data_IF_962158430102
#
_entry.id   IF_962158430102
#
_cell.length_a   1.000
_cell.length_b   1.000
_cell.length_c   1.000
_cell.angle_alpha   90.00
_cell.angle_beta   90.00
_cell.angle_gamma   90.00
#
_symmetry.space_group_name_H-M   'P 1'
#
loop_
_entity.id
_entity.type
_entity.pdbx_description
1 polymer ?
#
# COMPACT_ATOMS: atom_id res chain seq x y z
N UNK A 1 9.13 10.51 2.07
CA UNK A 1 9.55 11.72 2.12
C UNK A 1 8.58 12.34 3.25
N UNK A 2 9.02 12.82 4.19
CA UNK A 2 8.34 13.65 5.36
C UNK A 2 8.52 15.09 5.90
N UNK A 3 8.04 16.12 6.30
CA UNK A 3 7.99 17.17 6.82
C UNK A 3 8.02 16.96 8.25
N UNK A 4 8.43 16.10 8.67
CA UNK A 4 7.85 16.33 10.17
C UNK A 4 9.53 14.94 10.66
N UNK A 5 10.11 15.21 11.61
CA UNK A 5 11.02 14.60 12.55
C UNK A 5 9.96 13.52 13.43
N UNK A 6 10.61 12.28 13.61
CA UNK A 6 9.57 11.69 14.89
C UNK A 6 10.57 11.95 15.73
N UNK A 7 9.74 11.97 17.18
CA UNK A 7 10.41 12.48 18.05
C UNK A 7 9.51 11.56 19.55
N UNK A 8 10.77 10.92 20.18
CA UNK A 8 9.72 10.07 21.33
C UNK A 8 9.29 10.64 22.43
N UNK A 9 8.30 10.05 22.84
CA UNK A 9 7.36 11.21 24.20
C UNK A 9 8.23 10.65 25.36
N UNK A 10 8.94 11.81 26.03
CA UNK A 10 9.88 11.67 27.31
C UNK A 10 8.60 10.57 28.34
N UNK A 11 7.57 10.19 28.40
CA UNK A 11 6.94 9.29 29.20
C UNK A 11 5.69 8.47 28.41
N UNK A 12 6.29 6.82 28.29
CA UNK A 12 5.54 5.96 27.89
C UNK A 12 5.40 5.51 26.62
N UNK A 13 6.45 5.53 25.95
CA UNK A 13 6.58 4.99 24.84
C UNK A 13 6.11 5.33 22.98
N UNK A 14 5.72 6.27 23.02
CA UNK A 14 5.04 6.78 21.88
C UNK A 14 5.77 7.96 21.15
N UNK A 15 5.36 7.48 19.97
CA UNK A 15 6.48 8.68 19.00
C UNK A 15 5.14 9.83 18.93
N UNK A 16 5.81 10.93 18.47
CA UNK A 16 5.27 11.77 17.94
C UNK A 16 5.38 13.09 17.13
N UNK A 17 4.54 13.54 16.29
CA UNK A 17 5.37 13.90 14.69
C UNK A 17 5.86 15.71 14.88
N UNK A 18 6.81 15.93 14.64
CA UNK A 18 7.58 17.50 15.11
C UNK A 18 8.08 17.97 13.67
N UNK A 19 7.35 19.22 13.41
CA UNK A 19 7.76 19.75 11.78
C UNK A 19 9.16 19.94 12.08
N UNK A 20 9.56 20.11 10.77
CA UNK A 20 11.20 20.57 10.82
C UNK A 20 11.20 22.16 10.50
N UNK A 21 12.37 22.74 10.71
CA UNK A 21 12.46 23.85 11.17
C UNK A 21 12.39 24.83 9.73
N UNK A 22 12.85 23.77 9.02
CA UNK A 22 12.67 24.37 7.29
C UNK A 22 13.27 22.90 6.96
N UNK A 23 12.67 23.11 5.51
CA UNK A 23 12.71 21.73 4.67
C UNK A 23 13.83 21.34 3.23
N UNK A 24 14.56 22.65 3.26
CA UNK A 24 15.80 23.22 2.41
C UNK A 24 15.52 22.73 0.92
N UNK A 25 14.22 22.97 0.73
CA UNK A 25 13.88 22.83 -0.92
C UNK A 25 13.25 24.39 -1.67
N UNK A 26 13.56 24.76 -2.83
CA UNK A 26 13.00 25.56 -3.12
C UNK A 26 11.26 25.31 -3.92
N UNK A 27 11.21 24.10 -4.32
CA UNK A 27 10.24 23.45 -4.75
C UNK A 27 9.77 22.21 -4.34
N UNK A 28 8.37 21.93 -4.06
CA UNK A 28 8.08 20.47 -3.48
C UNK A 28 7.02 19.66 -4.39
N UNK A 29 7.52 19.03 -4.66
CA UNK A 29 6.22 18.06 -5.65
C UNK A 29 5.37 16.76 -4.99
N UNK A 30 4.54 17.59 -4.74
CA UNK A 30 3.43 16.30 -3.95
C UNK A 30 2.68 15.77 -4.65
N UNK A 31 2.93 14.29 -5.11
CA UNK A 31 2.01 13.23 -6.00
C UNK A 31 1.33 12.51 -5.18
N UNK A 32 0.41 12.00 -5.79
CA UNK A 32 -0.61 11.37 -5.48
C UNK A 32 -1.44 12.16 -4.19
N UNK A 33 -1.87 13.68 -4.70
CA UNK A 33 -2.36 14.42 -3.32
C UNK A 33 -3.35 14.35 -3.16
N UNK A 34 -4.48 13.45 -3.30
CA UNK A 34 -5.62 12.85 -3.34
C UNK A 34 -5.77 12.25 -2.32
N UNK A 35 -4.88 11.19 -1.65
CA UNK A 35 -4.53 10.72 -0.92
C UNK A 35 -4.44 11.35 0.53
N UNK A 36 -3.66 12.58 0.42
CA UNK A 36 -2.97 13.51 1.88
C UNK A 36 -3.74 14.16 2.35
N UNK A 37 -4.10 13.92 3.81
CA UNK A 37 -4.66 14.90 4.93
C UNK A 37 -4.66 15.94 4.12
N UNK A 38 -5.92 16.91 4.79
CA UNK A 38 -5.82 18.32 4.86
C UNK A 38 -5.11 18.79 5.51
N UNK A 39 -5.11 18.29 7.10
CA UNK A 39 -3.80 18.72 8.32
C UNK A 39 -2.17 18.77 7.44
N UNK A 40 -2.02 17.84 6.83
CA UNK A 40 -0.97 17.63 6.73
C UNK A 40 -0.14 18.74 5.33
N UNK A 41 -1.36 19.00 4.29
CA UNK A 41 -1.19 20.27 3.32
C UNK A 41 -1.18 21.29 3.87
N UNK A 42 -1.74 21.88 5.22
CA UNK A 42 -1.83 23.01 5.78
C UNK A 42 -0.69 22.96 5.98
N UNK A 43 -0.07 22.20 6.70
CA UNK A 43 1.28 21.91 7.36
C UNK A 43 2.67 22.15 6.69
N UNK A 44 2.18 21.86 5.33
CA UNK A 44 3.21 21.61 4.20
C UNK A 44 3.02 23.33 4.02
N UNK A 45 2.32 23.75 3.22
CA UNK A 45 1.89 25.06 3.05
C UNK A 45 2.52 26.33 4.05
N UNK A 46 3.08 25.88 5.63
CA UNK A 46 3.10 27.19 6.13
C UNK A 46 4.95 27.28 5.74
N UNK A 47 5.68 26.25 5.12
CA UNK A 47 6.95 26.60 5.10
C UNK A 47 6.81 26.74 3.50
N UNK A 48 6.74 28.35 3.31
CA UNK A 48 6.89 29.32 2.59
C UNK A 48 7.82 29.36 1.52
N UNK A 49 7.65 27.59 0.95
CA UNK A 49 7.88 26.72 -0.54
C UNK A 49 6.99 26.73 -1.64
N UNK A 50 7.48 26.93 -2.26
CA UNK A 50 6.42 26.46 -3.83
C UNK A 50 5.98 24.93 -3.65
N UNK A 51 5.08 24.93 -3.86
CA UNK A 51 4.39 23.22 -3.69
C UNK A 51 3.38 23.18 -5.03
N UNK A 52 3.93 22.00 -5.56
CA UNK A 52 3.39 21.44 -6.98
C UNK A 52 2.79 20.43 -6.69
N UNK A 53 1.27 20.41 -7.01
CA UNK A 53 0.36 19.06 -6.42
C UNK A 53 -0.23 18.10 -7.63
N UNK A 54 0.22 16.71 -7.80
CA UNK A 54 -0.08 16.01 -9.24
C UNK A 54 -1.42 15.35 -8.19
N UNK A 55 -2.38 14.73 -8.82
CA UNK A 55 -3.27 14.24 -8.67
C UNK A 55 -4.66 13.64 -9.49
N UNK A 56 -5.43 12.95 -9.03
CA UNK A 56 -6.68 12.66 -9.60
C UNK A 56 -7.90 12.68 -9.01
N UNK A 57 -9.09 13.64 -8.76
CA UNK A 57 -9.74 14.01 -7.83
C UNK A 57 -10.64 12.39 -8.38
N UNK A 58 -10.87 11.42 -8.98
CA UNK A 58 -11.33 10.34 -9.04
C UNK A 58 -11.10 9.58 -8.26
N UNK A 59 -9.59 9.61 -7.85
CA UNK A 59 -9.06 8.53 -7.00
C UNK A 59 -9.48 8.55 -5.59
N UNK A 60 -9.12 7.13 -4.88
CA UNK A 60 -9.51 7.53 -3.31
C UNK A 60 -9.09 8.77 -2.61
N UNK A 61 -10.31 8.77 -1.51
CA UNK A 61 -9.45 10.17 -1.16
C UNK A 61 -8.81 9.74 0.15
N UNK A 62 -8.22 10.57 1.38
CA UNK A 62 -7.60 10.13 2.36
C UNK A 62 -8.45 9.37 3.30
N UNK A 63 -7.64 8.62 3.89
CA UNK A 63 -8.47 7.91 5.08
C UNK A 63 -8.68 7.99 5.84
N UNK A 64 -9.72 8.97 6.44
CA UNK A 64 -10.16 9.71 7.45
C UNK A 64 -10.93 8.91 8.80
N UNK A 65 -10.72 9.79 9.78
CA UNK A 65 -11.55 8.75 11.01
C UNK A 65 -13.42 9.35 10.85
N UNK A 66 -13.86 10.83 10.46
CA UNK A 66 -14.76 11.22 10.13
C UNK A 66 -14.94 11.42 8.68
N UNK A 67 -16.08 11.87 7.89
CA UNK A 67 -16.43 12.41 6.76
C UNK A 67 -15.86 13.72 6.21
N UNK A 68 -15.84 14.48 7.39
CA UNK A 68 -15.35 15.62 6.83
C UNK A 68 -13.85 16.33 6.75
N UNK A 69 -12.93 14.45 7.40
CA UNK A 69 -11.55 14.83 7.02
C UNK A 69 -11.07 14.68 6.17
N UNK A 70 -11.71 13.88 5.51
CA UNK A 70 -12.12 12.70 4.03
C UNK A 70 -11.50 13.96 2.79
N UNK A 71 -12.10 15.43 3.14
CA UNK A 71 -12.44 15.82 1.99
C UNK A 71 -10.97 17.02 1.61
N UNK A 72 -10.33 16.97 0.21
CA UNK A 72 -9.50 17.23 -0.23
C UNK A 72 -9.54 18.25 -1.28
N UNK A 73 -9.67 19.65 -1.01
CA UNK A 73 -10.40 20.83 -1.31
C UNK A 73 -9.26 20.83 -2.60
N UNK A 74 -8.19 20.77 -2.62
CA UNK A 74 -6.70 21.20 -3.17
C UNK A 74 -7.08 20.60 -4.91
N UNK A 75 -8.28 19.90 -5.21
CA UNK A 75 -8.22 18.89 -6.65
C UNK A 75 -9.44 19.03 -7.10
N UNK A 76 -10.40 19.90 -6.35
CA UNK A 76 -11.41 21.01 -6.85
C UNK A 76 -11.60 21.73 -7.61
N UNK A 77 -10.68 22.69 -7.93
CA UNK A 77 -10.40 23.82 -9.35
C UNK A 77 -8.94 23.71 -9.23
N UNK A 78 -8.37 23.01 -9.92
CA UNK A 78 -7.19 22.53 -10.05
C UNK A 78 -6.30 23.47 -11.37
N UNK A 79 -5.26 24.23 -11.28
CA UNK A 79 -4.80 24.86 -12.41
C UNK A 79 -4.76 24.60 -13.66
N UNK A 80 -4.49 23.30 -13.88
CA UNK A 80 -4.32 22.74 -15.19
C UNK A 80 -4.98 21.42 -15.00
N UNK A 81 -5.61 21.06 -15.81
CA UNK A 81 -6.41 20.03 -15.97
C UNK A 81 -6.23 19.31 -16.98
N UNK A 82 -5.83 17.56 -17.42
CA UNK A 82 -5.63 17.17 -18.20
C UNK A 82 -6.24 15.93 -18.39
N UNK A 83 -7.14 16.34 -19.51
CA UNK A 83 -8.45 15.47 -20.15
C UNK A 83 -8.28 14.89 -21.11
N UNK A 84 -7.50 14.77 -21.85
CA UNK A 84 -7.09 14.59 -23.56
C UNK A 84 -7.10 12.40 -23.02
N UNK A 85 -7.64 11.96 -23.61
CA UNK A 85 -7.28 9.98 -23.71
C UNK A 85 -6.76 10.23 -24.98
N UNK A 86 -5.09 9.72 -25.01
CA UNK A 86 -4.24 9.34 -25.73
C UNK A 86 -5.38 8.66 -26.74
N UNK A 87 -5.30 8.84 -28.32
CA UNK A 87 -5.97 7.99 -28.72
C UNK A 87 -6.12 6.04 -28.99
N UNK A 88 -4.94 5.57 -28.67
CA UNK A 88 -4.89 4.32 -28.48
C UNK A 88 -5.33 3.57 -27.20
N UNK A 89 -5.62 5.00 -26.33
CA UNK A 89 -6.18 4.39 -25.22
C UNK A 89 -8.15 4.27 -25.21
N UNK A 90 -8.56 4.63 -26.40
CA UNK A 90 -10.11 4.83 -26.37
C UNK A 90 -10.99 3.73 -26.62
N UNK A 91 -9.55 2.56 -27.78
CA UNK A 91 -10.39 1.82 -27.88
C UNK A 91 -10.87 0.68 -26.60
N UNK A 92 -9.65 0.93 -25.55
CA UNK A 92 -9.38 -0.43 -24.52
C UNK A 92 -10.70 -0.55 -24.07
N UNK A 93 -11.41 -1.26 -23.82
CA UNK A 93 -13.00 -1.69 -22.63
C UNK A 93 -12.41 -1.08 -21.12
N UNK A 94 -11.24 -1.53 -20.68
CA UNK A 94 -10.45 -0.73 -19.34
C UNK A 94 -10.95 0.45 -19.54
N UNK A 95 -10.50 1.07 -20.23
CA UNK A 95 -10.59 2.81 -20.53
C UNK A 95 -12.27 2.96 -20.82
N UNK A 96 -12.72 2.88 -21.21
CA UNK A 96 -14.27 2.68 -21.12
C UNK A 96 -15.07 2.66 -19.63
N UNK A 97 -14.64 1.71 -19.13
CA UNK A 97 -15.18 1.03 -17.95
C UNK A 97 -14.55 2.12 -16.93
N UNK A 98 -13.67 2.74 -16.80
CA UNK A 98 -13.15 3.49 -16.41
C UNK A 98 -13.59 4.71 -16.31
N UNK A 99 -13.55 5.77 -17.58
CA UNK A 99 -14.54 6.65 -17.90
C UNK A 99 -16.43 6.61 -17.24
N UNK A 100 -16.80 5.46 -17.78
CA UNK A 100 -18.02 5.17 -17.15
C UNK A 100 -18.46 5.44 -15.70
N UNK A 101 -17.27 4.93 -14.99
CA UNK A 101 -17.24 4.94 -13.43
C UNK A 101 -17.26 6.70 -13.40
N UNK A 102 -16.20 7.21 -13.56
CA UNK A 102 -15.84 8.14 -13.36
C UNK A 102 -17.30 9.21 -13.47
N UNK A 103 -17.79 8.95 -14.35
CA UNK A 103 -19.01 9.71 -15.14
C UNK A 103 -20.68 8.99 -14.59
N UNK A 104 -20.08 8.49 -13.35
CA UNK A 104 -20.85 8.01 -12.43
C UNK A 104 -22.33 7.28 -13.15
N UNK A 105 -22.35 6.55 -14.44
CA UNK A 105 -23.24 5.56 -14.99
C UNK A 105 -23.19 4.72 -14.40
N UNK A 106 -24.60 3.72 -14.51
CA UNK A 106 -24.97 2.67 -14.28
C UNK A 106 -24.31 1.55 -14.69
N UNK A 107 -23.35 1.00 -14.01
CA UNK A 107 -22.91 -0.39 -14.78
C UNK A 107 -23.51 -1.78 -14.79
N UNK A 108 -23.58 -2.32 -15.68
CA UNK A 108 -24.44 -3.55 -15.91
C UNK A 108 -23.38 -4.71 -15.85
N UNK A 109 -24.21 -5.85 -15.34
CA UNK A 109 -23.24 -7.04 -16.41
C UNK A 109 -22.74 -6.98 -17.51
N UNK A 110 -21.69 -7.48 -17.90
CA UNK A 110 -20.90 -7.14 -19.12
C UNK A 110 -19.68 -8.78 -19.15
N UNK A 111 -19.59 -9.26 -20.61
CA UNK A 111 -18.56 -9.84 -21.27
C UNK A 111 -17.91 -9.70 -22.11
N UNK A 112 -16.76 -8.77 -22.44
CA UNK A 112 -15.81 -8.23 -23.29
C UNK A 112 -14.44 -9.44 -23.39
N UNK A 113 -13.95 -8.82 -24.26
CA UNK A 113 -12.49 -9.39 -24.32
C UNK A 113 -11.34 -8.73 -23.18
N UNK A 114 -11.13 -7.80 -22.87
CA UNK A 114 -9.97 -6.89 -21.83
C UNK A 114 -10.83 -7.17 -20.83
N UNK A 115 -12.53 -7.22 -20.67
CA UNK A 115 -13.18 -6.58 -19.33
C UNK A 115 -14.28 -7.60 -19.03
N UNK A 116 -14.87 -8.29 -17.90
CA UNK A 116 -16.09 -8.90 -17.81
C UNK A 116 -16.54 -7.92 -16.33
N UNK A 117 -17.57 -8.11 -15.93
CA UNK A 117 -18.56 -7.68 -15.10
C UNK A 117 -18.96 -8.56 -15.08
N UNK A 118 -18.86 -9.59 -13.43
CA UNK A 118 -19.39 -10.85 -12.94
C UNK A 118 -20.39 -10.35 -12.08
N UNK A 119 -21.53 -11.25 -11.58
CA UNK A 119 -22.40 -11.27 -10.59
C UNK A 119 -21.58 -11.56 -9.44
N UNK A 120 -21.67 -11.32 -8.53
CA UNK A 120 -21.25 -11.81 -6.85
C UNK A 120 -20.73 -13.13 -6.54
N UNK A 121 -22.38 -13.79 -6.98
CA UNK A 121 -21.77 -15.22 -6.81
C UNK A 121 -20.72 -16.19 -7.84
N UNK A 122 -20.44 -15.29 -8.53
CA UNK A 122 -19.40 -15.70 -9.45
C UNK A 122 -18.12 -15.96 -8.98
N UNK A 123 -17.89 -15.43 -7.49
CA UNK A 123 -16.68 -15.19 -6.62
C UNK A 123 -16.57 -16.51 -5.72
N UNK A 124 -17.90 -17.36 -5.77
CA UNK A 124 -17.68 -19.00 -5.04
C UNK A 124 -17.42 -19.58 -5.90
N UNK A 125 -17.16 -19.42 -7.32
CA UNK A 125 -15.66 -20.54 -8.16
C UNK A 125 -14.48 -20.22 -7.81
N UNK A 126 -13.69 -20.60 -7.51
CA UNK A 126 -12.39 -20.21 -6.97
C UNK A 126 -11.36 -20.18 -8.06
N UNK A 127 -11.93 -20.79 -9.51
CA UNK A 127 -10.65 -20.81 -10.45
C UNK A 127 -11.21 -19.41 -11.55
N UNK A 128 -12.30 -18.61 -11.05
CA UNK A 128 -12.17 -17.31 -11.23
C UNK A 128 -11.01 -16.47 -10.40
N UNK A 129 -10.82 -17.00 -9.36
CA UNK A 129 -10.03 -16.19 -8.41
C UNK A 129 -8.15 -16.19 -8.85
N UNK A 130 -8.53 -17.95 -8.99
CA UNK A 130 -7.12 -18.59 -9.41
C UNK A 130 -6.22 -17.97 -11.11
N UNK A 131 -7.31 -17.37 -11.72
CA UNK A 131 -7.56 -17.48 -13.33
C UNK A 131 -6.17 -15.63 -13.16
N UNK A 132 -6.81 -14.70 -11.67
CA UNK A 132 -5.94 -13.63 -11.79
C UNK A 132 -4.92 -13.45 -11.09
N UNK A 133 -3.64 -12.58 -11.98
CA UNK A 133 -2.12 -12.40 -11.44
C UNK A 133 -2.64 -11.72 -9.97
N UNK A 134 -3.07 -10.68 -10.01
CA UNK A 134 -3.72 -10.04 -9.05
C UNK A 134 -5.29 -9.75 -8.51
N UNK A 135 -5.59 -9.72 -7.39
CA UNK A 135 -6.68 -9.53 -6.57
C UNK A 135 -6.84 -8.39 -5.74
N UNK A 136 -7.60 -7.65 -6.14
CA UNK A 136 -7.79 -5.82 -5.60
C UNK A 136 -9.25 -5.86 -4.44
N UNK A 137 -9.11 -5.84 -2.99
CA UNK A 137 -10.42 -5.37 -2.20
C UNK A 137 -10.39 -4.33 -1.81
N UNK A 138 -11.53 -3.99 -1.26
CA UNK A 138 -11.61 -2.46 -0.34
C UNK A 138 -11.63 -3.11 1.19
N UNK A 139 -11.80 -3.99 1.35
CA UNK A 139 -11.91 -4.42 2.61
C UNK A 139 -10.86 -5.51 3.33
N UNK A 140 -9.81 -5.20 4.26
CA UNK A 140 -8.97 -6.15 4.77
C UNK A 140 -9.62 -7.60 5.43
N UNK A 141 -10.87 -7.49 6.01
CA UNK A 141 -11.54 -8.67 6.46
C UNK A 141 -11.69 -9.80 4.70
N UNK A 142 -12.00 -9.09 3.81
CA UNK A 142 -12.40 -9.57 2.16
C UNK A 142 -11.11 -10.29 1.80
N UNK A 143 -9.80 -9.63 2.31
CA UNK A 143 -8.53 -9.66 1.65
C UNK A 143 -7.87 -11.29 2.81
N UNK A 144 -7.87 -11.09 3.28
CA UNK A 144 -8.42 -12.65 4.64
C UNK A 144 -8.61 -13.32 3.85
N UNK A 145 -10.09 -13.46 3.74
CA UNK A 145 -10.86 -14.53 3.12
C UNK A 145 -10.33 -15.07 2.01
N UNK A 146 -10.38 -14.36 0.79
CA UNK A 146 -9.53 -15.03 -0.36
C UNK A 146 -8.50 -15.33 -0.23
N UNK A 147 -7.42 -14.64 0.81
CA UNK A 147 -6.01 -15.63 0.88
C UNK A 147 -6.27 -17.06 1.53
N UNK A 148 -7.20 -17.30 2.29
CA UNK A 148 -7.08 -18.38 2.69
C UNK A 148 -8.00 -19.51 2.24
N UNK A 149 -9.00 -19.14 1.23
CA UNK A 149 -9.63 -19.48 0.47
C UNK A 149 -8.79 -19.86 -0.99
N UNK A 150 -7.60 -19.29 -1.10
CA UNK A 150 -6.71 -19.46 -2.28
C UNK A 150 -5.07 -21.11 -1.45
N UNK A 151 -5.09 -20.41 -0.34
CA UNK A 151 -3.93 -21.44 0.41
C UNK A 151 -4.74 -22.39 0.63
N UNK A 152 -6.14 -22.69 0.83
CA UNK A 152 -7.01 -24.01 0.58
C UNK A 152 -6.68 -24.66 -0.64
N UNK A 153 -7.35 -23.87 -1.98
CA UNK A 153 -6.92 -23.85 -3.06
C UNK A 153 -5.76 -24.63 -3.56
N UNK A 154 -4.51 -23.72 -3.19
CA UNK A 154 -3.25 -25.12 -4.04
C UNK A 154 -2.79 -25.51 -2.16
N UNK A 155 -3.67 -26.26 -1.29
CA UNK A 155 -3.45 -27.24 -0.18
C UNK A 155 -2.00 -26.42 0.33
N UNK A 156 -1.68 -24.99 0.36
CA UNK A 156 -1.19 -24.63 1.31
C UNK A 156 -1.31 -24.57 3.05
N UNK A 157 -0.56 -24.63 3.69
CA UNK A 157 -0.73 -24.42 5.20
C UNK A 157 -1.35 -23.41 5.45
N UNK A 158 -1.33 -22.66 6.75
CA UNK A 158 -1.39 -21.25 7.69
C UNK A 158 -0.08 -20.79 7.46
N UNK A 159 1.16 -21.37 7.86
CA UNK A 159 2.45 -20.97 8.02
C UNK A 159 2.99 -20.23 6.24
N UNK A 160 3.55 -19.52 5.99
CA UNK A 160 4.12 -18.89 4.62
C UNK A 160 5.35 -20.39 4.10
N UNK A 161 5.42 -20.10 3.34
CA UNK A 161 5.70 -21.13 2.13
C UNK A 161 6.25 -20.82 0.77
N UNK A 162 7.31 -21.35 0.48
CA UNK A 162 8.52 -20.78 -0.47
C UNK A 162 7.49 -20.47 -2.20
N UNK A 163 7.26 -19.87 -2.73
CA UNK A 163 6.89 -19.01 -4.00
C UNK A 163 5.32 -18.73 -3.16
N UNK A 164 4.97 -18.12 -2.25
CA UNK A 164 4.28 -17.45 -1.74
C UNK A 164 4.11 -15.69 -2.13
N UNK A 165 3.38 -14.99 -2.73
CA UNK A 165 3.29 -14.01 -3.15
C UNK A 165 3.45 -13.35 -2.17
N UNK A 166 4.40 -12.27 -1.56
CA UNK A 166 4.27 -11.11 -0.68
C UNK A 166 4.20 -9.77 -1.01
N UNK A 167 3.50 -8.74 -0.65
CA UNK A 167 3.80 -7.25 -1.34
C UNK A 167 4.39 -6.37 0.59
N UNK A 168 5.04 -5.68 -0.16
CA UNK A 168 5.58 -4.68 1.30
C UNK A 168 4.55 -3.97 1.43
N UNK A 169 4.23 -3.47 2.64
CA UNK A 169 3.34 -2.76 3.34
C UNK A 169 3.84 -1.71 3.62
N UNK A 170 4.76 -0.95 3.91
CA UNK A 170 5.61 0.36 4.63
C UNK A 170 7.03 0.51 3.82
N UNK A 171 7.20 1.39 3.52
CA UNK A 171 8.62 1.78 2.94
C UNK A 171 9.62 1.57 3.67
N UNK A 172 10.88 0.65 3.72
CA UNK A 172 12.14 0.48 4.53
C UNK A 172 13.30 1.24 3.88
N UNK A 173 13.44 1.94 4.67
CA UNK A 173 14.42 2.97 4.31
C UNK A 173 16.30 2.44 4.77
N UNK A 174 15.83 1.85 6.20
CA UNK A 174 16.95 1.14 6.53
C UNK A 174 17.95 0.02 5.80
N UNK A 175 19.30 -0.22 6.00
CA UNK A 175 20.43 -0.81 5.31
C UNK A 175 20.10 -2.49 5.58
N UNK A 176 19.45 -2.80 4.71
CA UNK A 176 18.61 -3.93 4.77
C UNK A 176 19.88 -5.02 4.71
N UNK A 177 21.21 -5.43 4.23
CA UNK A 177 22.68 -5.90 4.42
C UNK A 177 23.86 -4.53 3.72
N UNK A 178 24.69 -5.22 3.95
CA UNK A 178 25.95 -4.72 3.48
C UNK A 178 25.94 -5.09 1.80
N UNK A 179 24.88 -5.71 1.00
CA UNK A 179 24.99 -6.29 -0.28
C UNK A 179 24.09 -5.70 -1.20
N UNK A 180 22.68 -5.15 -0.53
CA UNK A 180 21.74 -4.53 -1.44
C UNK A 180 21.46 -3.35 -0.98
N UNK A 181 21.48 -2.04 -2.21
CA UNK A 181 21.67 -0.43 -2.33
C UNK A 181 20.30 -0.22 -2.26
N UNK A 182 19.30 -0.98 -2.41
CA UNK A 182 17.63 -0.16 -2.92
C UNK A 182 17.38 -0.72 -1.71
N UNK A 183 16.42 0.64 -0.98
CA UNK A 183 14.91 0.22 -0.23
C UNK A 183 13.98 -0.49 -0.38
N UNK A 184 13.50 -1.15 0.36
CA UNK A 184 11.96 -1.79 0.03
C UNK A 184 10.81 -0.67 0.28
N UNK A 185 10.55 -0.78 -1.12
CA UNK A 185 9.12 0.26 -1.21
C UNK A 185 8.02 -0.29 -1.22
N UNK A 186 7.03 0.76 -0.11
CA UNK A 186 5.44 -0.21 -0.17
C UNK A 186 5.09 -0.28 -1.27
N UNK A 187 4.40 -1.38 -1.69
CA UNK A 187 3.80 -1.44 -2.84
C UNK A 187 4.70 -2.62 -3.99
N UNK A 188 5.61 -3.17 -3.55
CA UNK A 188 6.70 -4.01 -3.90
C UNK A 188 6.30 -5.38 -4.07
N UNK A 189 5.98 -6.25 -5.18
CA UNK A 189 5.64 -7.55 -4.52
C UNK A 189 6.95 -8.61 -4.93
N UNK A 190 6.67 -9.56 -4.23
CA UNK A 190 8.36 -10.28 -4.03
C UNK A 190 7.05 -11.73 -4.04
N UNK A 191 8.42 -12.83 -4.11
CA UNK A 191 7.65 -14.28 -3.73
C UNK A 191 8.84 -14.75 -2.80
N UNK A 192 8.41 -15.19 -1.33
CA UNK A 192 9.22 -16.23 -0.81
C UNK A 192 10.32 -17.13 -1.21
N UNK A 193 11.60 -16.88 -0.44
CA UNK A 193 12.14 -18.02 -1.00
C UNK A 193 12.54 -19.05 0.30
N UNK A 194 12.73 -19.89 0.73
CA UNK A 194 13.31 -20.80 2.35
C UNK A 194 12.43 -20.09 3.48
N UNK A 195 11.34 -19.77 3.34
CA UNK A 195 10.86 -19.10 4.70
C UNK A 195 10.87 -19.94 5.75
N UNK A 196 11.48 -19.65 6.99
CA UNK A 196 12.06 -20.25 8.44
C UNK A 196 11.64 -19.51 9.65
N UNK A 197 10.88 -20.15 10.53
CA UNK A 197 10.90 -19.64 11.72
C UNK A 197 11.77 -19.34 12.60
N UNK A 198 11.67 -18.23 13.16
CA UNK A 198 12.95 -17.48 13.91
C UNK A 198 12.61 -16.65 15.34
N UNK A 199 13.38 -16.19 15.68
CA UNK A 199 13.30 -14.76 16.89
C UNK A 199 14.22 -14.17 16.93
N UNK A 200 13.66 -12.78 17.04
CA UNK A 200 14.57 -11.06 16.90
C UNK A 200 14.15 -11.26 18.58
N UNK A 201 15.16 -10.77 19.39
CA UNK A 201 15.60 -9.64 20.46
C UNK A 201 15.73 -8.52 20.67
N UNK A 202 14.70 -7.74 20.94
CA UNK A 202 14.88 -6.28 21.17
C UNK A 202 15.51 -5.67 22.49
N UNK A 203 16.24 -4.86 21.96
CA UNK A 203 17.17 -4.56 23.15
C UNK A 203 16.46 -3.64 23.99
N UNK A 204 16.75 -3.69 25.56
CA UNK A 204 16.08 -2.95 26.51
C UNK A 204 15.75 -1.51 26.83
N UNK A 205 16.61 -1.00 25.47
CA UNK A 205 16.53 0.32 25.54
C UNK A 205 15.53 0.85 24.42
N UNK A 206 14.76 -0.12 23.43
CA UNK A 206 13.56 -0.11 23.37
C UNK A 206 12.14 -0.18 23.83
N UNK A 207 12.52 -1.01 24.73
CA UNK A 207 11.55 -1.23 25.72
C UNK A 207 12.04 -1.46 26.95
N UNK A 208 10.78 -1.14 28.01
CA UNK A 208 10.99 -1.63 29.13
C UNK A 208 11.88 -2.37 29.53
N UNK A 209 11.78 -4.01 28.88
CA UNK A 209 11.94 -5.16 28.82
C UNK A 209 12.85 -5.61 27.86
N UNK A 210 13.77 -6.87 27.84
CA UNK A 210 13.84 -7.59 26.65
C UNK A 210 12.81 -8.08 26.01
N UNK A 211 12.28 -8.10 24.71
CA UNK A 211 11.47 -8.24 24.42
C UNK A 211 11.74 -9.42 23.30
N UNK A 212 11.04 -10.86 22.79
CA UNK A 212 11.01 -11.79 22.07
C UNK A 212 10.41 -11.10 21.09
N UNK A 213 10.33 -11.54 20.06
CA UNK A 213 9.81 -11.36 18.79
C UNK A 213 9.88 -12.79 18.06
N UNK A 214 8.55 -12.91 17.61
CA UNK A 214 8.92 -14.63 16.69
C UNK A 214 8.34 -14.04 15.49
N UNK A 215 9.41 -14.65 14.21
CA UNK A 215 9.47 -13.76 13.23
C UNK A 215 9.71 -14.61 12.14
N UNK A 216 9.70 -14.65 10.86
CA UNK A 216 9.61 -15.60 9.62
C UNK A 216 10.81 -14.78 8.81
N UNK A 217 11.93 -15.55 8.96
CA UNK A 217 13.15 -14.98 7.94
C UNK A 217 13.54 -15.58 6.62
N UNK A 218 12.93 -14.88 5.61
CA UNK A 218 12.67 -15.49 3.90
C UNK A 218 13.69 -14.75 3.49
N UNK A 219 14.17 -15.28 2.60
CA UNK A 219 14.57 -14.38 1.08
C UNK A 219 13.45 -14.31 -0.29
N UNK A 220 13.55 -13.32 -0.16
CA UNK A 220 12.22 -12.56 -1.47
C UNK A 220 13.00 -12.59 -2.40
N UNK A 221 12.19 -13.08 -3.52
CA UNK A 221 12.92 -12.27 -5.01
C UNK A 221 11.65 -11.80 -5.53
N UNK A 222 11.88 -10.15 -6.03
CA UNK A 222 11.09 -9.09 -6.26
C UNK A 222 11.16 -9.54 -7.91
N UNK A 223 10.29 -9.03 -9.12
CA UNK A 223 10.02 -8.97 -10.01
C UNK A 223 11.71 -8.41 -10.87
N UNK A 224 12.30 -7.87 -11.10
CA UNK A 224 13.60 -7.38 -11.47
C UNK A 224 14.89 -8.30 -10.82
N UNK A 225 14.45 -9.46 -10.37
CA UNK A 225 15.51 -9.94 -10.14
C UNK A 225 16.42 -9.73 -8.79
N UNK A 226 15.89 -8.60 -7.61
CA UNK A 226 16.13 -8.36 -7.10
C UNK A 226 15.60 -9.12 -5.81
N UNK A 227 17.01 -9.59 -4.90
CA UNK A 227 16.76 -10.39 -3.58
C UNK A 227 16.93 -9.43 -1.73
N UNK A 228 16.17 -9.42 -1.54
CA UNK A 228 16.17 -9.20 0.06
C UNK A 228 16.37 -10.15 1.00
N UNK A 229 16.84 -10.16 2.32
CA UNK A 229 16.84 -11.22 3.25
C UNK A 229 15.71 -9.93 4.23
N UNK A 230 14.32 -10.54 4.21
CA UNK A 230 13.21 -10.09 5.13
C UNK A 230 12.87 -10.96 6.72
N UNK A 231 12.97 -9.77 7.44
CA UNK A 231 12.41 -10.84 8.22
C UNK A 231 10.56 -10.41 8.91
N UNK A 232 9.73 -11.34 8.70
CA UNK A 232 8.29 -11.11 8.73
C UNK A 232 7.69 -11.21 9.69
N UNK A 233 6.96 -10.01 10.92
CA UNK A 233 6.67 -10.99 11.83
C UNK A 233 5.44 -11.68 11.77
N UNK A 234 5.02 -12.98 12.67
CA UNK A 234 4.76 -14.00 12.59
C UNK A 234 3.37 -13.99 12.96
N UNK A 235 3.14 -12.40 13.73
CA UNK A 235 1.71 -12.50 14.38
C UNK A 235 0.75 -11.51 12.99
N UNK A 236 1.92 -10.72 12.33
CA UNK A 236 0.96 -10.48 10.62
C UNK A 236 0.32 -11.39 9.81
N UNK A 237 1.57 -12.35 9.40
CA UNK A 237 1.18 -13.56 8.51
C UNK A 237 0.05 -14.46 8.97
N UNK A 238 0.40 -15.26 10.72
CA UNK A 238 -0.25 -16.35 10.95
C UNK A 238 -1.26 -15.67 11.56
N UNK A 239 -1.58 -14.60 12.63
CA UNK A 239 -2.53 -14.34 13.36
C UNK A 239 -3.20 -12.68 13.09
N UNK A 240 -2.87 -12.63 11.73
CA UNK A 240 -3.69 -11.67 10.78
C UNK A 240 -3.94 -9.87 11.42
N UNK A 241 -2.66 -10.03 12.31
CA UNK A 241 -2.82 -8.96 13.45
C UNK A 241 -1.75 -7.74 12.84
N UNK A 242 -1.88 -6.84 12.80
CA UNK A 242 -1.47 -5.61 12.12
C UNK A 242 -0.07 -5.58 13.46
N UNK A 243 0.86 -4.85 12.93
CA UNK A 243 2.16 -4.54 14.25
C UNK A 243 2.16 -3.00 13.68
#
# INVERSE_FOLDING_TARGET
>A
WFPFKYARFKSGGGFFRKPKINLGYDIIVVDEVSMVPKELMDLLFKYRTYVICLGDPFQLPPVAKEAKDSDNHLLDNPHVFLDEIMRQAKESEIIRLTMDIREQKPISLYKGNEVQILPAISLADTSILDWADQIIVAKNATRYNINDRMRKFYNRGAAPETGDKVICRRNYWDDLSEVHHDPLINGSIGYLKNPFPTFRMVPRWLYTTVQRFDVIQSDVEFEDDYFAQVEISKSFLVDKKEC
#
